data_IF_242305029118
#
_entry.id   IF_242305029118
#
_cell.length_a   1.000
_cell.length_b   1.000
_cell.length_c   1.000
_cell.angle_alpha   90.00
_cell.angle_beta   90.00
_cell.angle_gamma   90.00
#
_symmetry.space_group_name_H-M   'P 1'
#
loop_
_entity.id
_entity.type
_entity.pdbx_description
1 polymer ?
#
# COMPACT_ATOMS: atom_id res chain seq x y z
N UNK A 1 26.78 2.11 40.62
CA UNK A 1 26.46 1.85 39.58
C UNK A 1 26.51 2.78 38.82
N UNK A 2 27.52 3.00 37.14
CA UNK A 2 27.57 4.06 36.55
C UNK A 2 26.46 4.03 35.12
N UNK A 3 25.59 4.78 35.14
CA UNK A 3 24.45 5.25 34.31
C UNK A 3 25.13 4.82 32.95
N UNK A 4 26.64 4.76 32.68
CA UNK A 4 26.62 4.41 31.06
C UNK A 4 26.83 3.17 30.59
N UNK A 5 26.70 1.96 31.48
CA UNK A 5 26.25 0.52 30.89
C UNK A 5 24.79 -0.02 30.17
N UNK A 6 23.86 0.95 30.47
CA UNK A 6 22.62 0.80 30.11
C UNK A 6 22.16 1.30 28.82
N UNK A 7 23.11 2.50 28.48
CA UNK A 7 22.72 2.90 27.08
C UNK A 7 23.17 2.18 25.91
N UNK A 8 23.86 0.99 26.55
CA UNK A 8 24.70 0.24 25.42
C UNK A 8 23.50 -1.15 24.92
N UNK A 9 22.85 -1.70 26.28
CA UNK A 9 22.17 -2.55 25.90
C UNK A 9 21.09 -2.21 25.50
N UNK A 10 20.37 -1.16 25.41
CA UNK A 10 19.07 -0.38 25.10
C UNK A 10 19.33 -0.34 23.43
N UNK A 11 20.69 -0.23 22.99
CA UNK A 11 21.04 0.04 21.67
C UNK A 11 21.29 -1.50 21.02
N UNK A 12 21.93 -2.45 21.74
CA UNK A 12 22.04 -3.87 21.32
C UNK A 12 20.59 -4.44 21.39
N UNK A 13 19.90 -3.76 22.07
CA UNK A 13 18.29 -4.32 21.59
C UNK A 13 17.83 -4.03 20.54
N UNK A 14 17.47 -2.82 20.36
CA UNK A 14 17.11 -2.10 19.25
C UNK A 14 17.64 -2.87 17.90
N UNK A 15 18.98 -2.81 18.16
CA UNK A 15 19.34 -4.04 16.81
C UNK A 15 18.96 -5.30 16.57
N UNK A 16 19.07 -5.71 17.76
CA UNK A 16 18.06 -7.15 17.73
C UNK A 16 16.75 -7.32 16.61
N UNK A 17 16.20 -6.22 16.97
CA UNK A 17 14.81 -6.26 16.71
C UNK A 17 14.42 -5.76 15.42
N UNK A 18 15.84 -4.95 15.03
CA UNK A 18 15.75 -4.49 13.70
C UNK A 18 16.47 -5.66 12.81
N UNK A 19 16.68 -7.12 12.66
CA UNK A 19 17.24 -8.49 12.12
C UNK A 19 16.64 -8.97 12.34
N UNK A 20 15.89 -9.05 13.00
CA UNK A 20 14.70 -10.04 13.36
C UNK A 20 13.40 -9.77 12.21
N UNK A 21 12.88 -8.57 12.28
CA UNK A 21 12.00 -8.29 11.07
C UNK A 21 12.09 -8.45 9.82
N UNK A 22 13.54 -8.89 9.95
CA UNK A 22 14.24 -8.18 8.02
C UNK A 22 14.11 -9.64 7.53
N UNK A 23 13.90 -10.95 8.61
CA UNK A 23 14.75 -12.17 7.92
C UNK A 23 13.18 -13.31 8.12
N UNK A 24 12.34 -12.36 8.75
CA UNK A 24 10.69 -13.43 8.48
C UNK A 24 10.04 -12.70 7.25
N UNK A 25 10.35 -11.14 6.62
CA UNK A 25 9.09 -10.82 5.78
C UNK A 25 9.35 -11.59 4.55
N UNK A 26 10.61 -11.92 3.86
CA UNK A 26 10.51 -12.90 2.64
C UNK A 26 9.66 -13.90 2.70
N UNK A 27 9.51 -14.86 4.02
CA UNK A 27 8.34 -15.66 3.65
C UNK A 27 6.96 -15.89 3.89
N UNK A 28 6.88 -14.49 4.74
CA UNK A 28 5.31 -14.32 4.45
C UNK A 28 4.91 -13.12 3.24
N UNK A 29 6.17 -13.23 2.21
CA UNK A 29 5.35 -12.17 1.81
C UNK A 29 4.29 -12.89 0.22
N UNK A 30 5.12 -14.43 0.00
CA UNK A 30 4.79 -15.17 -0.99
C UNK A 30 3.07 -15.72 -0.24
N UNK A 31 3.12 -16.41 0.80
CA UNK A 31 2.09 -16.35 1.59
C UNK A 31 0.88 -15.36 1.77
N UNK A 32 1.58 -14.18 1.67
CA UNK A 32 0.33 -13.18 1.59
C UNK A 32 -0.31 -12.71 0.62
N UNK A 33 0.61 -12.80 -0.90
CA UNK A 33 0.31 -12.84 -2.05
C UNK A 33 -0.74 -13.85 -2.33
N UNK A 34 -0.54 -15.16 -1.79
CA UNK A 34 -1.18 -16.17 -2.08
C UNK A 34 -3.10 -15.92 -1.18
N UNK A 35 -2.57 -15.48 -0.23
CA UNK A 35 -3.46 -15.72 0.45
C UNK A 35 -5.09 -14.32 0.03
N UNK A 36 -4.02 -13.46 -0.62
CA UNK A 36 -4.77 -12.43 -1.28
C UNK A 36 -6.13 -12.71 -2.90
N UNK A 37 -4.96 -13.61 -3.22
CA UNK A 37 -5.49 -13.94 -4.55
C UNK A 37 -6.43 -15.28 -4.71
N UNK A 38 -6.04 -16.14 -3.51
CA UNK A 38 -6.68 -17.26 -3.06
C UNK A 38 -8.54 -16.30 -2.42
N UNK A 39 -8.32 -15.72 -1.97
CA UNK A 39 -9.59 -14.73 -1.16
C UNK A 39 -9.92 -13.56 -2.11
N UNK A 40 -8.95 -13.38 -3.17
CA UNK A 40 -9.47 -11.66 -3.85
C UNK A 40 -10.84 -12.10 -4.59
N UNK A 41 -11.65 -13.20 -4.60
CA UNK A 41 -13.16 -13.25 -5.17
C UNK A 41 -14.17 -13.27 -3.85
N UNK A 42 -13.54 -13.27 -2.55
CA UNK A 42 -14.43 -13.08 -1.75
C UNK A 42 -14.21 -11.98 -1.38
N UNK A 43 -13.89 -11.12 -1.35
CA UNK A 43 -13.66 -9.46 -1.20
C UNK A 43 -15.38 -8.80 -1.33
N UNK A 44 -16.04 -8.71 -0.20
CA UNK A 44 -17.35 -8.47 -0.17
C UNK A 44 -17.31 -6.77 0.17
N UNK A 45 -16.56 -5.95 0.73
CA UNK A 45 -16.37 -4.33 1.29
C UNK A 45 -14.83 -3.54 0.49
N UNK A 46 -15.08 -2.58 0.51
CA UNK A 46 -14.24 -1.37 0.04
C UNK A 46 -14.50 -0.47 0.92
N UNK A 47 -13.06 0.22 1.65
CA UNK A 47 -13.42 1.62 2.55
C UNK A 47 -11.92 2.81 2.02
N UNK A 48 -12.51 3.81 1.50
CA UNK A 48 -11.52 4.95 0.85
C UNK A 48 -11.58 5.77 1.91
N UNK A 49 -10.36 6.05 2.32
CA UNK A 49 -9.83 6.67 3.88
C UNK A 49 -9.07 8.12 3.16
N UNK A 50 -9.15 9.43 3.42
CA UNK A 50 -8.30 10.63 3.72
C UNK A 50 -8.15 10.73 4.64
N UNK A 51 -7.01 10.22 5.13
CA UNK A 51 -6.96 10.23 6.57
C UNK A 51 -7.30 9.84 7.73
N UNK A 52 -7.50 10.52 8.31
CA UNK A 52 -8.85 10.12 9.58
C UNK A 52 -10.43 9.62 8.69
N UNK A 53 -10.53 10.87 7.84
CA UNK A 53 -11.99 10.80 7.37
C UNK A 53 -12.32 9.59 5.77
N UNK A 54 -13.25 8.64 6.47
CA UNK A 54 -14.02 7.66 5.24
C UNK A 54 -14.70 8.60 4.20
N UNK A 55 -14.59 8.31 3.11
CA UNK A 55 -15.01 9.01 1.95
C UNK A 55 -15.68 7.70 1.41
N UNK A 56 -15.56 6.86 1.32
CA UNK A 56 -16.71 5.47 0.81
C UNK A 56 -16.57 4.48 2.29
N UNK A 57 -17.83 3.56 2.38
CA UNK A 57 -17.62 2.46 2.53
C UNK A 57 -18.84 1.84 1.39
N UNK A 58 -18.36 0.56 1.08
CA UNK A 58 -18.99 -0.01 -0.26
C UNK A 58 -18.93 -1.50 0.55
N UNK A 59 -20.10 -1.91 -0.01
CA UNK A 59 -20.12 -3.15 0.63
C UNK A 59 -21.09 -4.08 -0.77
N UNK A 60 -21.19 -5.15 -0.63
CA UNK A 60 -21.69 -6.12 -1.64
C UNK A 60 -21.38 -5.74 -3.39
N UNK A 61 -22.61 -5.99 -3.80
CA UNK A 61 -22.37 -5.14 -5.54
C UNK A 61 -21.77 -4.05 -5.79
N UNK A 62 -21.93 -2.86 -4.86
CA UNK A 62 -21.46 -2.19 -4.77
C UNK A 62 -19.78 -1.88 -4.97
N UNK A 63 -19.45 -2.77 -3.95
CA UNK A 63 -17.85 -2.79 -3.75
C UNK A 63 -16.97 -3.73 -4.91
N UNK A 64 -18.42 -4.01 -5.55
CA UNK A 64 -17.58 -5.52 -6.91
C UNK A 64 -17.15 -4.41 -8.10
N UNK A 65 -17.96 -3.22 -8.46
CA UNK A 65 -17.20 -2.13 -9.34
C UNK A 65 -15.90 -1.37 -9.21
N UNK A 66 -15.40 -1.45 -8.04
CA UNK A 66 -14.18 -1.05 -7.38
C UNK A 66 -13.35 -2.05 -7.07
N UNK A 67 -13.19 -3.19 -7.15
CA UNK A 67 -12.27 -4.47 -7.04
C UNK A 67 -11.52 -4.89 -8.16
N UNK A 68 -10.64 -4.83 -7.94
CA UNK A 68 -9.67 -5.09 -9.58
C UNK A 68 -9.92 -6.63 -10.02
N UNK A 69 -10.24 -6.76 -10.68
CA UNK A 69 -10.35 -8.36 -11.47
C UNK A 69 -8.89 -9.62 -11.13
N UNK A 70 -7.90 -8.62 -11.59
CA UNK A 70 -6.77 -9.28 -11.18
C UNK A 70 -5.71 -8.85 -10.16
N UNK A 71 -6.26 -8.23 -8.49
CA UNK A 71 -5.88 -7.73 -7.48
C UNK A 71 -3.64 -8.67 -7.35
N UNK A 72 -3.07 -7.20 -7.62
CA UNK A 72 -1.34 -7.76 -7.57
C UNK A 72 -0.99 -8.57 -8.95
N UNK A 73 -1.69 -7.65 -10.17
CA UNK A 73 -1.15 -8.44 -11.23
C UNK A 73 0.33 -8.26 -11.84
N UNK A 74 0.96 -7.10 -11.86
CA UNK A 74 1.97 -6.74 -11.27
C UNK A 74 2.72 -5.59 -9.91
N UNK A 75 3.56 -6.23 -9.23
CA UNK A 75 4.18 -6.27 -7.88
C UNK A 75 5.63 -5.89 -8.18
N UNK A 76 6.12 -4.58 -7.37
CA UNK A 76 7.61 -4.32 -8.23
C UNK A 76 7.72 -3.77 -6.86
N UNK A 77 9.25 -3.90 -6.33
CA UNK A 77 9.91 -3.12 -4.95
C UNK A 77 10.13 -1.72 -5.44
N UNK A 78 10.15 -0.78 -4.42
CA UNK A 78 10.19 0.53 -4.03
C UNK A 78 10.98 0.85 -3.83
N UNK A 79 12.26 0.60 -4.18
CA UNK A 79 13.49 1.25 -3.34
C UNK A 79 12.91 2.23 -2.77
N UNK A 80 14.19 2.67 -1.52
CA UNK A 80 13.83 3.85 -0.70
C UNK A 80 14.06 4.95 -1.78
N UNK A 81 14.91 5.05 -2.24
CA UNK A 81 15.30 6.08 -3.09
C UNK A 81 13.81 6.67 -4.15
N UNK A 82 13.10 5.31 -4.65
CA UNK A 82 12.39 6.07 -5.57
C UNK A 82 11.11 6.21 -4.87
N UNK A 83 11.04 5.92 -3.09
CA UNK A 83 10.06 6.00 -2.39
C UNK A 83 10.12 7.92 -2.10
N UNK A 84 11.28 8.08 -2.58
CA UNK A 84 11.24 9.87 -1.96
C UNK A 84 10.42 10.55 -3.54
N UNK A 85 10.56 10.00 -4.56
CA UNK A 85 9.74 10.25 -5.46
C UNK A 85 8.50 10.92 -5.12
N UNK A 86 7.99 10.18 -4.38
CA UNK A 86 6.39 10.40 -3.88
C UNK A 86 5.87 11.04 -2.42
N UNK A 87 4.68 11.76 -2.41
CA UNK A 87 4.44 12.21 -1.25
C UNK A 87 4.93 11.60 0.02
N UNK A 88 5.29 11.82 1.19
CA UNK A 88 5.80 11.11 2.47
C UNK A 88 4.50 10.69 2.93
N UNK A 89 3.44 11.27 3.00
CA UNK A 89 1.91 11.01 3.62
C UNK A 89 1.29 10.84 2.28
N UNK A 90 0.46 9.16 2.85
CA UNK A 90 -0.38 8.90 1.45
C UNK A 90 -1.46 9.80 1.63
N UNK A 91 -2.35 9.97 0.16
CA UNK A 91 -3.10 11.43 -0.27
C UNK A 91 -4.55 10.31 0.35
N UNK A 92 -4.24 9.09 -0.08
CA UNK A 92 -5.31 7.67 0.71
C UNK A 92 -5.11 6.86 1.22
N UNK A 93 -6.13 6.07 1.63
CA UNK A 93 -5.59 5.08 1.96
C UNK A 93 -7.04 3.88 1.63
N UNK A 94 -6.88 2.44 1.06
CA UNK A 94 -7.87 1.59 0.67
C UNK A 94 -7.44 0.71 1.84
N UNK A 95 -8.99 -0.07 2.01
CA UNK A 95 -9.12 -1.31 2.85
C UNK A 95 -9.97 -2.51 2.11
N UNK A 96 -9.30 -3.21 1.58
CA UNK A 96 -10.05 -4.14 1.11
C UNK A 96 -10.48 -5.29 1.89
N UNK A 97 -12.08 -5.38 2.05
CA UNK A 97 -12.44 -6.34 3.46
C UNK A 97 -13.08 -7.88 2.62
N UNK A 98 -12.68 -8.80 3.82
CA UNK A 98 -14.35 -9.96 3.54
C UNK A 98 -14.63 -9.87 5.21
N UNK A 99 -15.91 -10.58 4.55
CA UNK A 99 -16.56 -11.01 6.48
C UNK A 99 -16.29 -10.02 7.43
N UNK A 100 -16.61 -8.25 6.93
CA UNK A 100 -16.13 -6.89 7.99
C UNK A 100 -14.04 -7.53 8.28
N UNK A 101 -13.63 -8.65 7.73
CA UNK A 101 -12.05 -8.18 8.24
C UNK A 101 -11.14 -7.79 6.90
N UNK A 102 -10.07 -6.78 7.23
CA UNK A 102 -9.35 -6.22 6.52
C UNK A 102 -8.37 -7.43 5.71
N UNK A 103 -8.54 -7.98 4.46
CA UNK A 103 -7.70 -9.11 3.88
C UNK A 103 -6.21 -8.55 3.19
N UNK A 104 -6.53 -7.26 2.61
CA UNK A 104 -5.29 -6.32 2.72
C UNK A 104 -4.99 -5.16 2.57
N UNK A 105 -4.64 -4.48 2.33
CA UNK A 105 -4.77 -2.76 2.10
C UNK A 105 -3.46 -2.11 1.56
N UNK A 106 -3.87 -0.77 1.04
CA UNK A 106 -2.86 0.06 -0.01
C UNK A 106 -2.75 1.14 0.48
N UNK A 107 -1.58 2.32 0.47
CA UNK A 107 -1.46 3.64 0.27
C UNK A 107 -1.86 4.14 -1.29
N UNK A 108 -2.43 5.08 -1.20
CA UNK A 108 -2.30 6.06 -2.44
C UNK A 108 -1.00 7.03 -2.51
N UNK A 109 -0.17 7.16 -2.75
CA UNK A 109 0.76 8.11 -2.89
C UNK A 109 0.48 8.82 -4.05
N UNK A 110 1.04 10.55 -4.07
CA UNK A 110 1.08 11.32 -4.78
C UNK A 110 2.19 11.45 -5.56
N UNK A 111 2.25 11.91 -6.68
CA UNK A 111 3.56 11.85 -6.82
C UNK A 111 4.41 13.59 -6.77
N UNK A 112 5.35 13.82 -5.82
CA UNK A 112 5.75 15.21 -5.47
C UNK A 112 7.02 15.44 -6.82
N UNK A 113 7.89 14.63 -7.20
CA UNK A 113 8.94 14.91 -8.01
C UNK A 113 8.88 13.91 -9.29
N UNK A 114 7.60 14.37 -10.36
CA UNK A 114 7.36 13.99 -11.68
C UNK A 114 8.63 13.73 -12.33
N UNK A 115 9.75 14.57 -12.42
CA UNK A 115 10.72 15.15 -13.40
C UNK A 115 11.79 13.35 -13.15
N UNK A 116 11.66 12.65 -11.67
CA UNK A 116 12.50 11.52 -11.00
C UNK A 116 11.50 10.14 -11.56
N UNK A 117 10.30 10.09 -12.36
CA UNK A 117 9.88 9.34 -12.56
C UNK A 117 10.58 8.65 -13.73
N UNK A 118 11.37 7.13 -13.29
CA UNK A 118 11.45 6.53 -14.63
C UNK A 118 10.83 5.71 -15.93
N UNK A 119 10.97 5.42 -16.74
CA UNK A 119 9.93 4.70 -17.47
C UNK A 119 9.02 3.30 -17.03
N UNK A 120 9.92 2.53 -16.28
CA UNK A 120 8.99 1.72 -15.48
C UNK A 120 8.27 1.96 -14.33
N UNK A 121 8.12 2.98 -13.43
CA UNK A 121 7.35 3.90 -12.85
C UNK A 121 6.40 4.86 -13.46
N UNK A 122 6.69 5.14 -14.65
CA UNK A 122 5.68 5.40 -15.32
C UNK A 122 4.71 4.97 -15.82
N UNK A 123 4.98 3.93 -16.18
CA UNK A 123 3.94 3.13 -16.46
C UNK A 123 2.89 2.39 -15.18
N UNK A 124 3.41 2.71 -13.54
CA UNK A 124 3.16 1.91 -12.47
C UNK A 124 1.76 3.27 -12.43
N UNK A 125 1.80 4.21 -12.33
CA UNK A 125 1.63 5.60 -11.86
C UNK A 125 0.53 5.58 -12.90
N UNK A 126 -1.10 5.96 -12.12
CA UNK A 126 -1.66 6.69 -12.86
C UNK A 126 -2.37 7.91 -12.35
N UNK A 127 -3.27 8.44 -13.19
CA UNK A 127 -3.70 9.99 -13.35
C UNK A 127 -4.95 10.15 -13.12
N UNK A 128 -5.32 11.41 -11.65
CA UNK A 128 -6.96 11.46 -11.59
C UNK A 128 -6.53 13.27 -11.70
N UNK A 129 -7.41 13.45 -12.29
CA UNK A 129 -7.63 14.93 -12.92
C UNK A 129 -5.92 15.57 -13.34
N UNK A 130 -5.64 16.56 -12.73
CA UNK A 130 -3.99 16.63 -13.24
C UNK A 130 -2.85 16.10 -12.06
N UNK A 131 -3.45 15.58 -11.14
CA UNK A 131 -2.09 14.73 -9.89
C UNK A 131 -2.31 13.37 -10.80
N UNK A 132 -0.95 12.64 -10.14
CA UNK A 132 -0.11 11.80 -10.58
C UNK A 132 -0.71 10.82 -9.47
N UNK A 133 -0.60 9.12 -9.19
CA UNK A 133 -0.61 8.85 -8.03
C UNK A 133 0.13 7.48 -8.32
N UNK A 134 0.54 6.50 -7.56
CA UNK A 134 0.96 5.41 -7.23
C UNK A 134 0.10 4.63 -6.20
N UNK A 135 -0.10 3.60 -6.65
CA UNK A 135 -0.61 2.04 -5.72
C UNK A 135 0.38 1.48 -4.84
N UNK A 136 0.68 1.79 -3.61
CA UNK A 136 1.97 1.53 -2.59
C UNK A 136 0.77 0.46 -1.95
N UNK A 137 1.53 -0.85 -1.57
CA UNK A 137 1.56 -1.58 -0.73
C UNK A 137 2.29 -1.72 0.69
N UNK A 138 2.45 -0.94 1.59
CA UNK A 138 3.18 -0.11 2.49
C UNK A 138 3.76 -1.90 3.65
N UNK A 139 2.99 -2.40 3.67
CA UNK A 139 3.25 -4.19 4.53
C UNK A 139 4.24 -4.48 3.79
N UNK A 140 4.38 -4.79 2.45
CA UNK A 140 5.74 -4.98 1.60
C UNK A 140 6.40 -4.42 0.81
N UNK A 141 5.72 -3.29 1.19
CA UNK A 141 7.10 -2.09 0.43
C UNK A 141 7.01 -1.98 -1.20
N UNK A 142 5.83 -2.66 -1.45
CA UNK A 142 5.61 -2.64 -3.33
C UNK A 142 5.17 -1.90 -3.70
N UNK A 143 5.03 -1.11 -5.04
CA UNK A 143 4.39 -0.76 -6.53
C UNK A 143 3.84 -1.69 -6.71
N UNK A 144 2.00 -1.38 -7.12
CA UNK A 144 1.10 -2.56 -7.76
C UNK A 144 0.73 -1.22 -8.76
N UNK A 145 0.78 -2.19 -10.34
CA UNK A 145 0.13 -1.75 -11.39
C UNK A 145 -1.23 -1.48 -11.46
N UNK A 146 -2.25 -1.19 -10.15
CA UNK A 146 -3.88 -1.47 -10.55
C UNK A 146 -4.36 0.20 -10.40
N UNK A 147 -4.31 0.00 -11.82
CA UNK A 147 -4.98 1.62 -11.99
C UNK A 147 -6.21 1.07 -12.73
N UNK A 148 -7.07 0.57 -12.96
CA UNK A 148 -8.20 0.97 -13.87
C UNK A 148 -9.34 0.98 -12.70
N UNK A 149 -9.28 0.38 -11.98
CA UNK A 149 -10.85 0.48 -10.80
C UNK A 149 -10.07 1.30 -9.49
N UNK A 150 -8.99 1.40 -9.61
CA UNK A 150 -8.31 2.51 -8.22
C UNK A 150 -8.54 3.51 -9.12
N UNK A 151 -8.37 3.76 -9.81
CA UNK A 151 -8.34 5.66 -10.43
C UNK A 151 -10.00 5.57 -10.90
N UNK A 152 -10.73 4.70 -11.09
CA UNK A 152 -12.09 4.83 -11.62
C UNK A 152 -12.77 5.11 -9.99
N UNK A 153 -12.74 4.42 -8.77
CA UNK A 153 -12.76 5.15 -7.75
C UNK A 153 -12.39 6.68 -7.00
N UNK A 154 -11.51 6.84 -7.15
CA UNK A 154 -11.12 7.92 -6.95
C UNK A 154 -11.33 9.16 -7.78
N UNK A 155 -11.78 9.00 -8.99
CA UNK A 155 -12.33 9.87 -9.44
C UNK A 155 -13.35 10.27 -9.18
N UNK A 156 -14.12 9.35 -8.39
CA UNK A 156 -15.45 9.50 -8.20
C UNK A 156 -15.68 9.94 -6.79
N UNK A 157 -14.41 9.79 -5.76
CA UNK A 157 -14.96 10.16 -4.61
C UNK A 157 -13.51 10.89 -3.83
N UNK A 158 -12.52 10.41 -4.65
CA UNK A 158 -11.32 11.18 -4.22
C UNK A 158 -11.38 12.48 -4.83
N UNK A 159 -12.13 13.66 -4.59
CA UNK A 159 -12.58 14.81 -4.52
C UNK A 159 -12.26 15.90 -3.43
#
# INVERSE_FOLDING_TARGET
MTKRRWRFVIFAAVLLIGAFIMQYREKNEDEAISLILDHATEIDAIELLQGDQSLLQATGDEAKDFIEKHPLSHVRDLSKKERTIFEEEPAYHIVYKMKEKPLYEVEILEVAIRSELDEELQQMVFTVGDTQYLVYWANEKKALEQSTNTQRLLEQFGQ
#
